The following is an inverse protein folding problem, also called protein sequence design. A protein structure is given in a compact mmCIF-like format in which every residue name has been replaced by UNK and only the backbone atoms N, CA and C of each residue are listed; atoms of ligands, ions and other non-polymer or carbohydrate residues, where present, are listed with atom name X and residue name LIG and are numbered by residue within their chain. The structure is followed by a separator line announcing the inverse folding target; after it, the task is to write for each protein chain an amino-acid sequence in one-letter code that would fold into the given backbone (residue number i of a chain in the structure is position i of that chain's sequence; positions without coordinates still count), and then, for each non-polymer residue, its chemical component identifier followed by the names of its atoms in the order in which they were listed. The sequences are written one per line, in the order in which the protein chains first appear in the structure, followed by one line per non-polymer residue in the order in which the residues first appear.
data_IF_645182246561
#
_entry.id   IF_645182246561
#
_cell.length_a   1.000
_cell.length_b   1.000
_cell.length_c   1.000
_cell.angle_alpha   90.00
_cell.angle_beta   90.00
_cell.angle_gamma   90.00
#
_symmetry.space_group_name_H-M   'P 1'
#
loop_
_entity.id
_entity.type
_entity.pdbx_description
1 polymer ?
#
# COMPACT_ATOMS: atom_id res chain seq x y z
N UNK A 1 9.03 -14.80 17.57
CA UNK A 1 8.14 -15.73 16.98
C UNK A 1 8.54 -16.51 16.19
N UNK A 2 7.15 -17.20 15.52
CA UNK A 2 7.40 -17.69 14.65
C UNK A 2 7.03 -17.17 13.32
N UNK A 3 8.33 -17.97 12.24
CA UNK A 3 8.40 -16.94 10.89
C UNK A 3 7.15 -17.63 10.30
N UNK A 4 6.83 -18.67 10.11
CA UNK A 4 5.73 -19.39 9.26
C UNK A 4 4.10 -18.60 9.65
N UNK A 5 4.66 -18.03 11.00
CA UNK A 5 2.84 -17.54 11.50
C UNK A 5 2.66 -16.26 11.61
N UNK A 6 2.70 -15.64 10.36
CA UNK A 6 2.70 -13.92 10.82
C UNK A 6 1.29 -13.62 10.72
N UNK A 7 1.39 -12.43 11.54
CA UNK A 7 -0.01 -11.74 12.13
C UNK A 7 -0.96 -11.52 10.98
N UNK A 8 -1.90 -12.18 11.33
CA UNK A 8 -3.27 -12.29 10.53
C UNK A 8 -4.30 -11.26 10.67
N UNK A 9 -4.09 -11.01 11.63
CA UNK A 9 -5.08 -9.53 12.66
C UNK A 9 -4.34 -8.14 13.20
N UNK A 10 -5.02 -7.19 13.31
CA UNK A 10 -4.65 -6.09 13.37
C UNK A 10 -3.75 -5.95 15.13
N UNK A 11 -4.65 -7.23 16.02
CA UNK A 11 -4.19 -7.05 17.06
C UNK A 11 -3.34 -8.56 17.32
N UNK A 12 -3.04 -9.25 16.35
CA UNK A 12 -1.79 -9.80 15.92
C UNK A 12 -0.65 -9.18 15.95
N UNK A 13 -0.71 -8.29 15.10
CA UNK A 13 0.36 -6.85 14.61
C UNK A 13 1.01 -6.19 15.51
N UNK A 14 -0.18 -5.53 16.26
CA UNK A 14 0.24 -4.77 17.29
C UNK A 14 0.97 -5.88 18.21
N UNK A 15 0.53 -7.39 18.53
CA UNK A 15 1.32 -8.14 19.97
C UNK A 15 2.58 -8.31 19.46
N UNK A 16 2.59 -8.91 18.12
CA UNK A 16 4.41 -8.64 17.16
C UNK A 16 5.13 -7.73 17.67
N UNK A 17 4.55 -6.66 16.78
CA UNK A 17 4.94 -5.23 17.01
C UNK A 17 6.04 -4.90 18.63
N UNK A 18 5.17 -5.27 19.12
CA UNK A 18 5.73 -4.95 20.44
C UNK A 18 7.14 -6.31 21.19
N UNK A 19 6.60 -7.28 20.49
CA UNK A 19 7.64 -8.36 20.83
C UNK A 19 8.70 -8.22 19.90
N UNK A 20 8.55 -7.50 18.62
CA UNK A 20 9.98 -7.22 17.67
C UNK A 20 10.43 -5.77 17.83
N UNK A 21 10.08 -4.94 18.81
CA UNK A 21 10.26 -3.51 19.26
C UNK A 21 11.82 -3.67 20.15
N UNK A 22 13.11 -3.20 19.91
CA UNK A 22 14.09 -3.83 20.73
C UNK A 22 14.36 -2.01 21.04
N UNK A 23 14.84 -1.99 22.44
CA UNK A 23 15.37 -0.73 23.07
C UNK A 23 16.24 -0.74 24.19
N UNK A 24 17.69 0.66 23.69
CA UNK A 24 18.81 0.33 24.70
C UNK A 24 18.16 1.78 25.39
N UNK A 25 18.04 1.52 26.83
CA UNK A 25 17.53 2.46 27.77
C UNK A 25 16.55 3.39 26.80
N UNK A 26 16.44 4.77 26.69
CA UNK A 26 15.06 5.52 25.84
C UNK A 26 15.27 5.29 24.82
N UNK A 27 16.20 4.98 23.97
CA UNK A 27 16.49 4.58 22.77
C UNK A 27 15.97 3.44 21.79
N UNK A 28 15.20 3.59 20.97
CA UNK A 28 14.69 2.77 20.04
C UNK A 28 15.76 2.21 18.62
N UNK A 29 16.63 0.87 18.99
CA UNK A 29 17.17 0.33 18.31
C UNK A 29 16.42 -0.03 16.89
N UNK A 30 15.26 -0.94 17.26
CA UNK A 30 14.68 -1.69 16.40
C UNK A 30 13.16 -1.05 15.99
N UNK A 31 12.62 -0.62 15.49
CA UNK A 31 10.82 -0.68 15.93
C UNK A 31 10.20 -1.99 15.09
N UNK A 32 9.33 -2.62 15.98
CA UNK A 32 8.40 -3.41 15.64
C UNK A 32 8.04 -3.36 14.51
N UNK A 33 7.44 -2.11 13.94
CA UNK A 33 6.37 -2.30 11.81
C UNK A 33 7.12 -0.42 12.10
N UNK A 34 6.72 -0.39 10.16
CA UNK A 34 6.95 0.66 10.10
C UNK A 34 5.77 0.83 8.93
N UNK A 35 4.76 1.96 8.74
CA UNK A 35 4.32 2.37 7.39
C UNK A 35 4.21 3.36 7.14
N UNK A 36 5.00 3.77 5.82
CA UNK A 36 5.20 5.03 5.22
C UNK A 36 4.04 5.72 5.19
N UNK A 37 3.70 7.33 5.73
CA UNK A 37 2.79 8.53 5.98
C UNK A 37 3.40 9.63 4.89
N UNK A 38 4.69 9.34 4.22
CA UNK A 38 4.90 10.12 2.88
C UNK A 38 4.63 9.74 1.03
N UNK A 39 4.65 10.62 0.58
CA UNK A 39 4.84 9.78 -1.21
C UNK A 39 3.44 9.31 -1.21
N UNK A 40 2.91 8.22 -0.55
CA UNK A 40 1.27 7.34 -0.89
C UNK A 40 0.77 7.48 0.04
N UNK A 41 0.57 8.17 1.29
CA UNK A 41 -0.16 7.62 2.43
C UNK A 41 -1.64 7.55 2.20
N UNK A 42 -2.31 7.90 1.05
CA UNK A 42 -3.75 7.64 0.41
C UNK A 42 -4.43 6.60 0.32
N UNK A 43 -2.62 5.48 -0.12
CA UNK A 43 -2.96 4.24 -0.31
C UNK A 43 -2.61 3.38 0.44
N UNK A 44 -1.57 3.49 1.57
CA UNK A 44 -1.24 2.56 2.79
C UNK A 44 -2.96 2.57 3.35
N UNK A 45 -3.27 4.38 3.81
CA UNK A 45 -4.34 3.98 4.66
C UNK A 45 -5.72 3.36 3.73
N UNK A 46 -6.07 3.47 2.35
CA UNK A 46 -6.63 2.68 1.96
C UNK A 46 -6.64 1.29 2.43
N UNK A 47 -5.59 0.90 2.47
CA UNK A 47 -5.65 -0.47 2.98
C UNK A 47 -6.18 -0.86 4.48
N UNK A 48 -5.65 0.20 4.74
CA UNK A 48 -6.41 0.02 6.46
C UNK A 48 -7.98 0.29 6.57
N UNK A 49 -8.16 1.39 5.93
CA UNK A 49 -10.13 1.64 5.82
C UNK A 49 -10.81 0.35 5.20
N UNK A 50 -10.17 -0.30 3.84
CA UNK A 50 -10.26 -1.58 3.53
C UNK A 50 -10.79 -2.91 5.00
N UNK A 51 -9.66 -2.89 5.48
CA UNK A 51 -9.64 -4.11 6.22
C UNK A 51 -10.71 -3.89 7.21
N UNK A 52 -11.13 -2.61 7.48
CA UNK A 52 -11.99 -2.25 8.40
C UNK A 52 -13.37 -2.16 7.89
N UNK A 53 -13.54 -2.54 6.86
CA UNK A 53 -14.66 -2.53 6.49
C UNK A 53 -15.37 -1.41 5.06
N UNK A 54 -14.42 -0.51 5.13
CA UNK A 54 -14.59 0.60 4.34
C UNK A 54 -14.52 1.19 2.88
N UNK A 55 -14.31 0.95 2.01
CA UNK A 55 -13.57 1.95 0.73
C UNK A 55 -14.07 3.65 0.96
N UNK A 56 -12.35 4.03 0.39
CA UNK A 56 -12.46 5.50 0.66
C UNK A 56 -13.51 5.93 -0.56
N UNK A 57 -14.20 5.40 -1.58
CA UNK A 57 -14.87 6.44 -2.45
C UNK A 57 -16.03 5.35 -3.04
N UNK A 58 -17.02 5.59 -3.17
CA UNK A 58 -18.18 4.70 -4.20
C UNK A 58 -17.58 4.50 -5.47
N UNK A 59 -18.32 3.58 -6.05
CA UNK A 59 -17.88 3.24 -7.52
C UNK A 59 -17.80 3.76 -8.72
N UNK A 60 -18.51 4.90 -8.73
CA UNK A 60 -18.50 5.82 -9.38
C UNK A 60 -17.52 6.98 -9.40
N UNK A 61 -16.85 6.74 -8.39
CA UNK A 61 -16.00 7.96 -8.63
C UNK A 61 -16.13 9.21 -8.08
N UNK A 62 -17.27 9.94 -7.63
CA UNK A 62 -17.57 11.01 -7.43
C UNK A 62 -18.50 11.57 -5.78
N UNK A 63 -18.05 10.45 -5.49
CA UNK A 63 -18.42 10.77 -3.56
C UNK A 63 -17.13 10.25 -2.66
N UNK A 64 -16.49 10.71 -1.76
CA UNK A 64 -15.62 9.76 -0.48
C UNK A 64 -16.61 9.53 0.30
N UNK A 65 -15.54 8.57 1.06
CA UNK A 65 -15.91 8.04 2.79
C UNK A 65 -15.31 8.46 3.57
N UNK A 66 -14.64 9.72 3.21
CA UNK A 66 -13.52 9.69 4.77
C UNK A 66 -13.85 9.95 6.17
N UNK A 67 -14.88 10.73 6.25
CA UNK A 67 -15.59 10.60 7.34
C UNK A 67 -16.50 9.87 8.27
N UNK A 68 -17.02 8.54 7.38
CA UNK A 68 -17.60 7.62 7.67
C UNK A 68 -16.62 6.59 9.20
N UNK A 69 -16.92 5.98 9.94
CA UNK A 69 -17.10 5.76 11.28
C UNK A 69 -15.61 5.19 11.21
N UNK A 70 -15.61 3.57 10.31
CA UNK A 70 -14.56 2.59 10.09
C UNK A 70 -13.57 3.33 9.06
N UNK A 71 -13.82 4.17 8.49
CA UNK A 71 -12.43 5.33 8.07
C UNK A 71 -11.75 6.12 9.16
N UNK A 72 -12.64 6.61 10.39
CA UNK A 72 -12.21 7.33 11.34
C UNK A 72 -10.98 5.74 12.68
N UNK A 73 -11.75 5.32 12.67
CA UNK A 73 -11.37 3.75 13.56
C UNK A 73 -9.97 3.39 12.44
N UNK A 74 -10.02 3.46 11.51
CA UNK A 74 -8.39 2.96 10.83
C UNK A 74 -7.39 4.04 10.86
N UNK A 75 -7.60 5.39 10.61
CA UNK A 75 -7.02 6.55 10.81
C UNK A 75 -6.50 6.39 12.32
N UNK A 76 -6.90 5.89 13.62
CA UNK A 76 -7.09 6.00 14.61
C UNK A 76 -6.35 4.85 15.21
N UNK A 77 -6.59 3.86 14.44
CA UNK A 77 -5.47 2.42 14.75
C UNK A 77 -3.74 3.16 14.25
N UNK A 78 -3.79 3.48 12.86
CA UNK A 78 -2.85 3.39 12.44
C UNK A 78 -2.05 4.83 13.33
N UNK A 79 -2.63 5.83 13.67
CA UNK A 79 -1.62 6.82 15.07
C UNK A 79 -1.83 5.91 16.04
N UNK A 80 -2.55 5.16 16.33
CA UNK A 80 -2.30 4.32 18.13
C UNK A 80 -1.17 3.64 17.96
N UNK A 81 -0.61 2.91 16.45
CA UNK A 81 0.51 2.25 16.72
C UNK A 81 2.05 2.79 17.07
N UNK A 82 1.95 4.25 17.47
CA UNK A 82 2.92 4.95 17.72
C UNK A 82 2.53 5.19 19.12
N UNK A 83 1.68 6.27 18.66
CA UNK A 83 1.11 7.07 20.50
C UNK A 83 0.54 5.96 21.85
N UNK A 84 -0.07 4.98 21.07
CA UNK A 84 0.01 4.21 22.40
C UNK A 84 0.60 2.78 22.59
N UNK A 85 0.99 2.09 21.50
CA UNK A 85 1.12 0.75 21.08
C UNK A 85 3.24 0.92 21.45
N UNK A 86 3.71 2.06 20.85
CA UNK A 86 4.90 2.01 20.60
C UNK A 86 6.02 1.30 20.10
N UNK A 87 4.85 0.81 18.63
CA UNK A 87 5.81 -0.31 18.07
C UNK A 87 6.19 0.35 16.58
N UNK A 88 6.16 1.43 16.26
CA UNK A 88 6.05 2.63 15.11
C UNK A 88 6.65 3.74 15.61
N UNK A 89 7.71 4.38 15.23
CA UNK A 89 7.63 6.46 15.69
C UNK A 89 6.68 6.96 15.25
N UNK A 90 6.15 8.19 16.55
CA UNK A 90 5.48 8.97 16.33
C UNK A 90 5.50 9.99 14.83
N UNK A 91 4.23 10.21 14.60
CA UNK A 91 4.72 11.53 13.24
C UNK A 91 4.81 10.80 11.96
N UNK A 92 5.75 11.35 10.98
CA UNK A 92 5.62 10.89 9.71
C UNK A 92 6.95 9.86 9.61
N UNK A 93 6.40 9.48 8.59
CA UNK A 93 7.78 8.28 8.43
C UNK A 93 7.36 8.25 6.80
N UNK A 94 9.09 8.67 5.86
CA UNK A 94 8.99 8.74 4.62
C UNK A 94 9.13 7.45 3.81
N UNK A 95 8.33 7.40 2.62
CA UNK A 95 8.43 6.48 1.79
C UNK A 95 9.67 5.72 1.21
N UNK A 96 10.32 6.90 0.62
CA UNK A 96 11.93 6.61 0.05
C UNK A 96 12.85 6.17 0.97
N UNK A 97 12.53 6.53 2.13
CA UNK A 97 13.89 5.88 2.89
C UNK A 97 13.51 4.35 3.56
N UNK A 98 12.23 4.26 3.98
CA UNK A 98 11.55 3.37 4.87
C UNK A 98 12.16 1.59 4.35
N UNK A 99 12.50 1.48 2.95
CA UNK A 99 13.21 0.37 2.34
C UNK A 99 14.59 0.29 2.87
N UNK A 100 15.57 1.30 3.13
CA UNK A 100 16.31 1.29 3.92
C UNK A 100 16.74 1.18 5.38
N UNK A 101 15.81 1.89 6.07
CA UNK A 101 15.37 1.14 7.38
C UNK A 101 15.15 -0.14 7.67
N UNK A 102 14.45 -0.97 6.49
CA UNK A 102 14.07 -2.35 6.79
C UNK A 102 15.63 -2.48 6.34
N UNK A 103 16.32 -2.98 5.67
CA UNK A 103 17.49 -3.44 5.09
C UNK A 103 18.69 -3.14 6.29
N UNK A 104 18.51 -1.90 6.93
CA UNK A 104 19.46 -1.75 8.29
C UNK A 104 18.49 -1.91 9.84
N UNK A 105 17.60 -3.30 9.29
CA UNK A 105 16.65 -3.79 10.81
C UNK A 105 16.72 -2.53 11.28
N UNK A 106 16.53 -1.74 11.34
CA UNK A 106 15.73 -0.24 12.11
C UNK A 106 14.27 -0.85 12.33
N UNK A 107 13.20 -1.69 11.38
CA UNK A 107 12.26 -1.73 11.36
C UNK A 107 12.14 -3.38 11.09
N UNK A 108 11.49 -4.05 12.24
CA UNK A 108 11.13 -5.62 12.06
C UNK A 108 10.26 -6.10 10.67
N UNK A 109 9.24 -5.29 10.90
CA UNK A 109 8.08 -5.49 9.67
C UNK A 109 8.05 -4.12 9.05
N UNK A 110 7.47 -3.91 7.61
CA UNK A 110 8.00 -3.04 6.70
C UNK A 110 6.33 -3.18 5.62
N UNK A 111 5.51 -2.40 5.80
CA UNK A 111 4.47 -2.46 4.88
C UNK A 111 5.02 -1.95 4.17
N UNK A 112 4.90 -1.78 2.75
CA UNK A 112 5.52 -1.03 1.51
C UNK A 112 5.16 -1.28 -0.17
N UNK A 113 4.84 -1.04 -0.95
CA UNK A 113 4.76 -1.36 -1.98
C UNK A 113 5.56 -2.44 -2.49
N UNK A 114 4.71 -3.80 -3.24
CA UNK A 114 5.73 -5.07 -3.70
C UNK A 114 6.81 -4.68 -4.55
N UNK A 115 7.04 -3.34 -5.41
CA UNK A 115 7.93 -3.05 -6.21
C UNK A 115 9.06 -2.50 -5.48
N UNK A 116 9.44 -3.16 -3.85
CA UNK A 116 10.46 -3.21 -3.80
C UNK A 116 10.90 -4.49 -3.18
N UNK A 117 10.32 -5.66 -3.37
CA UNK A 117 10.66 -6.76 -3.39
C UNK A 117 11.59 -7.40 -3.72
N UNK A 118 12.20 -7.00 -5.17
CA UNK A 118 13.28 -7.53 -5.73
C UNK A 118 14.46 -7.06 -4.89
N UNK A 119 14.41 -5.77 -4.77
CA UNK A 119 15.42 -5.27 -3.72
C UNK A 119 15.75 -5.71 -2.99
N UNK A 120 14.50 -5.92 -1.56
CA UNK A 120 14.90 -5.94 -0.89
C UNK A 120 15.91 -7.37 -0.71
N UNK A 121 15.21 -8.61 -1.92
CA UNK A 121 16.01 -9.78 -1.84
C UNK A 121 17.39 -9.57 -2.45
N UNK A 122 17.54 -8.64 -3.09
CA UNK A 122 19.21 -8.45 -3.59
C UNK A 122 20.25 -8.25 -2.86
N UNK A 123 19.47 -7.22 -1.46
CA UNK A 123 20.17 -6.40 -0.72
C UNK A 123 20.49 -6.89 1.01
N UNK A 124 19.41 -7.71 1.48
CA UNK A 124 19.37 -7.80 2.80
C UNK A 124 20.15 -8.91 2.90
N UNK A 125 20.87 -8.78 4.27
CA UNK A 125 21.87 -9.56 4.94
C UNK A 125 21.23 -10.55 5.81
N UNK A 126 19.75 -10.64 6.18
CA UNK A 126 19.29 -11.26 6.98
C UNK A 126 18.32 -11.93 5.89
N UNK A 127 17.33 -12.96 6.79
CA UNK A 127 16.87 -14.24 5.88
C UNK A 127 14.92 -13.28 5.86
N UNK A 128 14.11 -13.19 5.15
CA UNK A 128 13.08 -12.41 5.42
C UNK A 128 11.84 -13.60 4.79
N UNK A 129 10.57 -12.89 5.19
CA UNK A 129 9.69 -13.47 4.93
C UNK A 129 8.57 -12.16 3.97
N UNK A 130 7.71 -13.13 3.56
CA UNK A 130 6.47 -11.66 3.20
C UNK A 130 5.01 -12.24 3.35
N UNK A 131 4.16 -11.75 4.03
CA UNK A 131 3.07 -12.40 4.37
C UNK A 131 1.92 -10.94 3.60
N UNK A 132 0.61 -11.44 4.04
CA UNK A 132 -0.94 -10.57 3.41
C UNK A 132 -0.63 -9.73 4.32
N UNK A 133 -1.51 -8.90 4.19
CA UNK A 133 -1.99 -7.51 5.14
C UNK A 133 -2.80 -8.20 6.29
N UNK A 134 -2.72 -7.78 7.53
CA UNK A 134 -3.59 -8.25 8.53
C UNK A 134 -4.66 -7.51 8.16
N UNK A 135 -5.69 -8.26 8.77
CA UNK A 135 -7.29 -8.06 8.52
C UNK A 135 -7.81 -7.62 10.03
N UNK A 136 -8.72 -6.78 9.41
CA UNK A 136 -9.74 -6.20 10.68
C UNK A 136 -11.11 -6.88 10.83
N UNK A 137 -11.77 -6.08 9.96
CA UNK A 137 -13.42 -7.36 9.71
C UNK A 137 -13.22 -7.81 8.59
N UNK A 138 -12.53 -7.86 8.18
CA UNK A 138 -11.67 -8.68 6.43
C UNK A 138 -10.23 -8.35 5.88
N UNK A 139 -9.98 -8.63 5.35
CA UNK A 139 -8.94 -8.80 4.44
C UNK A 139 -8.92 -7.65 3.52
N UNK A 140 -8.17 -6.71 3.40
CA UNK A 140 -8.12 -5.45 2.29
C UNK A 140 -6.94 -5.03 1.94
N UNK A 141 -6.79 -4.49 0.84
CA UNK A 141 -5.58 -3.67 0.36
C UNK A 141 -6.04 -2.70 -1.41
N UNK A 142 -5.63 -1.63 -1.47
CA UNK A 142 -5.12 -1.02 -2.94
C UNK A 142 -4.88 -1.60 -3.55
N UNK A 143 -5.54 -1.83 -5.12
CA UNK A 143 -4.46 -2.33 -6.12
C UNK A 143 -4.15 -1.40 -6.87
N UNK A 144 -2.92 -0.75 -7.44
CA UNK A 144 -2.59 0.82 -8.40
C UNK A 144 -1.88 0.67 -9.10
N UNK A 145 -1.53 1.08 -10.19
CA UNK A 145 0.09 0.79 -11.28
C UNK A 145 0.16 1.55 -12.33
N UNK A 146 1.06 2.07 -13.14
CA UNK A 146 0.70 2.70 -14.41
C UNK A 146 0.20 1.76 -15.62
N UNK A 147 -0.59 2.59 -16.19
CA UNK A 147 -1.32 2.42 -17.03
C UNK A 147 -0.51 3.41 -18.45
N UNK A 148 -1.31 2.22 -19.97
CA UNK A 148 -0.74 3.01 -20.91
C UNK A 148 -1.44 3.92 -21.47
N UNK A 149 -1.76 4.96 -22.00
CA UNK A 149 -2.19 5.58 -22.46
C UNK A 149 -2.10 6.48 -23.94
N UNK A 150 -2.68 6.18 -24.97
CA UNK A 150 -2.61 6.89 -26.04
C UNK A 150 -3.46 8.65 -26.26
N UNK A 151 -2.82 9.28 -26.85
CA UNK A 151 -3.50 10.21 -27.12
C UNK A 151 -4.46 10.33 -28.17
N UNK A 152 -5.54 10.83 -28.62
CA UNK A 152 -6.44 10.77 -29.29
C UNK A 152 -6.29 11.45 -30.18
N UNK A 153 -5.35 12.81 -30.32
CA UNK A 153 -4.51 13.79 -31.00
C UNK A 153 -3.46 13.79 -32.04
N UNK A 154 -2.80 12.35 -31.58
CA UNK A 154 -2.27 11.63 -32.60
C UNK A 154 -2.21 11.67 -33.49
N UNK A 155 -0.97 10.98 -34.78
CA UNK A 155 -1.58 10.66 -36.21
C UNK A 155 -2.08 8.94 -35.99
N UNK A 156 -2.62 9.01 -37.05
CA UNK A 156 -3.54 7.40 -37.04
C UNK A 156 -1.67 6.33 -37.34
N UNK A 157 -0.87 6.71 -37.68
CA UNK A 157 0.69 5.58 -37.83
C UNK A 157 1.01 5.81 -35.95
N UNK A 158 0.62 6.81 -35.89
CA UNK A 158 1.56 6.55 -33.80
C UNK A 158 0.70 6.26 -33.11
N UNK A 159 -0.77 6.06 -33.53
CA UNK A 159 -1.65 5.34 -32.82
C UNK A 159 -1.49 3.64 -32.57
N UNK A 160 -1.19 3.41 -33.79
CA UNK A 160 -0.87 1.78 -34.35
C UNK A 160 0.34 1.12 -33.81
N UNK A 161 1.73 2.51 -34.56
CA UNK A 161 2.59 2.15 -33.69
C UNK A 161 2.62 1.89 -32.26
N UNK A 162 2.02 2.91 -31.02
CA UNK A 162 1.68 3.24 -29.72
C UNK A 162 0.82 1.89 -29.23
N UNK A 163 -0.17 1.39 -29.84
CA UNK A 163 -0.72 0.25 -29.72
C UNK A 163 0.10 -1.40 -29.91
N UNK A 164 0.87 -1.14 -31.32
CA UNK A 164 1.85 -2.45 -31.41
C UNK A 164 3.03 -2.34 -30.24
N UNK A 165 3.48 -1.25 -29.33
CA UNK A 165 4.43 -1.15 -28.68
C UNK A 165 3.84 -1.70 -27.56
N UNK A 166 2.32 -1.08 -27.05
CA UNK A 166 1.32 -1.35 -25.56
C UNK A 166 0.98 -3.27 -25.63
N UNK A 167 0.99 -3.63 -27.02
CA UNK A 167 0.92 -4.91 -27.18
C UNK A 167 1.68 -6.04 -27.13
N UNK A 168 3.36 -5.48 -27.42
CA UNK A 168 4.40 -5.58 -26.91
C UNK A 168 4.76 -6.12 -25.89
N UNK A 169 4.62 -4.75 -25.01
CA UNK A 169 5.38 -4.60 -23.34
C UNK A 169 4.20 -5.52 -22.59
N UNK A 170 3.11 -5.86 -22.71
CA UNK A 170 1.75 -6.47 -21.87
C UNK A 170 1.64 -7.97 -22.42
N UNK A 171 2.60 -8.52 -23.42
CA UNK A 171 2.59 -9.91 -23.28
C UNK A 171 2.83 -10.98 -22.06
N UNK A 172 2.52 -11.99 -22.26
CA UNK A 172 2.52 -12.73 -20.43
C UNK A 172 4.12 -12.84 -20.26
N UNK A 173 5.26 -13.16 -21.24
CA UNK A 173 6.36 -13.53 -20.79
C UNK A 173 7.05 -11.99 -20.57
N UNK A 174 6.69 -10.86 -20.89
CA UNK A 174 7.46 -9.62 -21.00
C UNK A 174 6.96 -8.97 -19.02
N UNK A 175 5.75 -9.59 -18.67
CA UNK A 175 4.88 -8.82 -17.80
C UNK A 175 5.47 -9.85 -16.79
N UNK A 176 5.46 -11.19 -16.90
CA UNK A 176 5.87 -12.07 -16.08
C UNK A 176 7.87 -11.93 -15.38
N UNK A 177 8.43 -11.53 -16.89
CA UNK A 177 9.63 -10.92 -16.78
C UNK A 177 9.76 -9.59 -15.91
N UNK A 178 9.10 -8.28 -16.14
CA UNK A 178 8.83 -7.07 -15.48
C UNK A 178 8.79 -7.71 -13.68
N UNK A 179 7.43 -8.67 -13.22
CA UNK A 179 7.28 -9.07 -12.55
C UNK A 179 8.70 -9.61 -11.15
N UNK A 180 9.57 -10.56 -12.05
CA UNK A 180 10.51 -10.86 -11.49
C UNK A 180 11.93 -10.46 -10.71
N UNK A 181 12.06 -9.01 -12.18
CA UNK A 181 12.79 -7.66 -11.76
C UNK A 181 12.61 -6.90 -10.91
N UNK A 182 11.30 -6.45 -10.73
CA UNK A 182 10.88 -5.53 -9.69
C UNK A 182 10.26 -5.87 -9.09
N UNK A 183 9.91 -6.93 -8.52
CA UNK A 183 8.32 -7.50 -7.73
C UNK A 183 7.57 -7.12 -7.55
N UNK A 184 6.72 -6.24 -8.85
CA UNK A 184 5.46 -5.77 -9.08
C UNK A 184 4.72 -7.30 -9.35
N UNK A 185 3.70 -7.17 -10.02
CA UNK A 185 2.85 -8.18 -10.02
C UNK A 185 2.86 -8.37 -11.86
N UNK A 186 2.43 -9.62 -12.04
CA UNK A 186 1.90 -9.66 -13.73
C UNK A 186 0.69 -9.30 -13.79
N UNK A 187 0.56 -8.60 -15.09
CA UNK A 187 -0.41 -7.49 -15.10
C UNK A 187 -1.56 -8.38 -15.96
N UNK A 188 -1.66 -9.67 -15.93
CA UNK A 188 -2.63 -10.68 -16.07
C UNK A 188 -1.94 -11.99 -15.83
N UNK A 189 -3.28 -12.63 -15.63
CA UNK A 189 -2.84 -14.32 -15.08
C UNK A 189 -2.22 -14.84 -15.88
N UNK A 190 -2.10 -14.61 -17.34
CA UNK A 190 -1.17 -15.29 -18.13
C UNK A 190 -0.23 -15.29 -17.99
N UNK A 191 0.62 -14.59 -17.15
CA UNK A 191 1.79 -13.85 -17.10
C UNK A 191 2.28 -15.53 -16.21
N UNK A 192 1.65 -15.92 -15.08
CA UNK A 192 1.75 -16.73 -14.25
C UNK A 192 1.66 -18.12 -14.42
N UNK A 193 1.16 -18.51 -15.95
CA UNK A 193 1.24 -19.50 -17.15
C UNK A 193 2.95 -19.67 -17.39
N UNK A 194 3.07 -19.08 -17.14
CA UNK A 194 4.80 -18.74 -17.86
C UNK A 194 5.78 -19.82 -17.17
N UNK A 195 6.72 -20.84 -17.92
CA UNK A 195 7.23 -21.29 -17.28
C UNK A 195 8.66 -20.33 -15.97
N UNK A 196 9.10 -19.40 -16.76
CA UNK A 196 9.51 -18.58 -16.29
C UNK A 196 9.85 -18.25 -14.76
N UNK A 197 8.24 -17.76 -15.05
CA UNK A 197 7.71 -17.25 -13.69
C UNK A 197 7.15 -18.02 -12.55
N UNK A 198 6.66 -19.17 -13.04
CA UNK A 198 6.56 -20.66 -12.08
C UNK A 198 7.81 -21.41 -11.32
N UNK A 199 9.14 -21.09 -12.45
CA UNK A 199 10.21 -21.66 -11.49
C UNK A 199 10.68 -20.72 -10.84
N UNK A 200 10.74 -19.07 -11.30
CA UNK A 200 10.83 -18.29 -10.01
C UNK A 200 10.10 -18.05 -9.07
N UNK A 201 8.83 -18.23 -8.81
CA UNK A 201 8.01 -18.41 -7.58
C UNK A 201 8.15 -19.55 -6.74
N UNK A 202 8.74 -20.95 -7.32
CA UNK A 202 8.96 -21.73 -6.72
C UNK A 202 10.56 -21.96 -6.00
N UNK A 203 11.49 -21.22 -6.75
CA UNK A 203 12.67 -21.02 -6.10
C UNK A 203 12.83 -19.69 -5.11
N UNK A 204 11.36 -18.88 -4.86
CA UNK A 204 11.23 -17.47 -4.11
C UNK A 204 9.69 -17.59 -4.12
N UNK A 205 9.49 -18.50 -3.00
CA UNK A 205 7.75 -18.48 -2.62
C UNK A 205 7.22 -16.72 -2.66
N UNK A 206 7.72 -15.74 -1.36
CA UNK A 206 7.71 -14.91 -1.12
C UNK A 206 6.73 -13.72 -2.30
N UNK A 207 7.91 -14.02 -3.48
CA UNK A 207 7.16 -13.37 -4.83
C UNK A 207 5.45 -13.55 -5.12
N UNK A 208 5.11 -14.96 -4.90
CA UNK A 208 3.09 -15.00 -4.61
C UNK A 208 2.57 -14.32 -4.05
N UNK A 209 2.65 -13.90 -2.72
CA UNK A 209 2.02 -13.63 -1.51
C UNK A 209 0.89 -12.38 -2.03
N UNK A 210 1.86 -11.11 -2.90
CA UNK A 210 0.92 -10.31 -3.29
C UNK A 210 -0.31 -10.58 -4.44
N UNK A 211 0.63 -11.42 -5.27
CA UNK A 211 -1.05 -12.18 -5.97
C UNK A 211 -1.87 -12.57 -5.42
N UNK A 212 -1.67 -13.57 -4.55
CA UNK A 212 -2.58 -14.42 -3.77
C UNK A 212 -3.01 -13.59 -2.72
N UNK A 213 -2.97 -12.54 -2.53
CA UNK A 213 -3.45 -11.04 -2.07
C UNK A 213 -4.91 -10.01 -3.00
N UNK A 214 -4.50 -10.30 -4.09
CA UNK A 214 -5.50 -9.50 -5.40
C UNK A 214 -6.82 -10.27 -5.08
N UNK A 215 -7.40 -11.31 -4.60
CA UNK A 215 -8.15 -12.07 -3.80
C UNK A 215 -9.06 -10.71 -3.18
N UNK A 216 -8.31 -10.11 -2.27
CA UNK A 216 -9.01 -9.07 -1.08
C UNK A 216 -8.53 -7.67 -2.11
N UNK A 217 -8.49 -7.75 -3.08
CA UNK A 217 -7.89 -6.31 -3.83
C UNK A 217 -9.23 -5.86 -3.80
N UNK A 218 -9.36 -3.67 -4.11
CA UNK A 218 -10.15 -3.39 -4.67
C UNK A 218 -8.81 -2.07 -5.73
N UNK A 219 -9.80 -1.45 -6.69
CA UNK A 219 -9.14 0.05 -6.98
C UNK A 219 -8.74 1.15 -5.89
N UNK A 220 -7.66 1.53 -5.82
CA UNK A 220 -7.03 2.63 -5.43
C UNK A 220 -7.77 3.27 -5.50
N UNK A 221 -7.86 5.15 -4.14
CA UNK A 221 -8.50 6.02 -4.57
C UNK A 221 -8.23 6.74 -5.71
N UNK A 222 -9.27 6.49 -6.82
CA UNK A 222 -9.97 7.26 -7.95
C UNK A 222 -11.30 7.88 -8.12
N UNK A 223 -10.82 9.27 -8.05
CA UNK A 223 -12.08 10.16 -8.08
C UNK A 223 -11.82 11.13 -8.90
N UNK A 224 -13.51 11.75 -9.97
CA UNK A 224 -12.81 13.06 -10.45
C UNK A 224 -11.72 13.90 -9.46
N UNK A 225 -11.57 14.47 -10.31
CA UNK A 225 -10.45 15.47 -9.88
C UNK A 225 -9.03 14.94 -8.69
N UNK A 226 -9.23 13.82 -8.84
CA UNK A 226 -8.15 12.81 -8.20
C UNK A 226 -6.82 13.26 -7.41
N UNK A 227 -5.96 13.66 -8.31
CA UNK A 227 -4.91 14.30 -7.27
C UNK A 227 -5.46 15.41 -6.30
N UNK A 228 -6.63 16.65 -6.54
CA UNK A 228 -6.65 17.32 -5.76
C UNK A 228 -7.65 16.39 -4.03
N UNK A 229 -8.03 15.14 -4.81
CA UNK A 229 -8.64 14.45 -3.63
C UNK A 229 -8.13 13.76 -3.09
N UNK A 230 -6.82 13.20 -3.26
CA UNK A 230 -6.26 12.81 -2.93
C UNK A 230 -4.97 13.61 -1.96
N UNK A 231 -4.68 14.53 -2.38
CA UNK A 231 -3.99 15.48 -1.79
C UNK A 231 -4.63 15.86 -0.70
N UNK A 232 -6.39 15.90 -0.47
CA UNK A 232 -6.84 16.48 0.78
C UNK A 232 -6.90 15.32 1.85
N UNK A 233 -6.91 14.24 1.72
CA UNK A 233 -6.63 12.66 2.06
C UNK A 233 -5.31 12.83 2.93
N UNK A 234 -4.37 13.37 1.58
CA UNK A 234 -2.78 13.12 2.58
C UNK A 234 -2.66 13.86 3.64
N UNK A 235 -3.09 15.35 3.45
CA UNK A 235 -3.37 16.82 4.79
C UNK A 235 -4.06 15.96 5.86
N UNK A 236 -4.97 15.28 5.49
CA UNK A 236 -5.79 15.12 6.79
C UNK A 236 -4.95 13.29 7.33
N UNK A 237 -5.04 12.98 6.74
CA UNK A 237 -3.58 11.56 7.60
C UNK A 237 -2.57 12.68 8.09
N UNK A 238 -1.68 13.11 7.49
CA UNK A 238 -0.22 13.89 8.00
C UNK A 238 -0.72 14.86 9.36
N UNK A 239 -1.96 15.66 9.31
CA UNK A 239 -2.11 16.19 10.37
C UNK A 239 -2.30 15.53 11.21
N UNK A 240 -3.37 14.37 11.59
CA UNK A 240 -3.50 13.43 12.65
C UNK A 240 -2.22 12.68 13.01
N UNK A 241 -1.33 12.60 12.33
CA UNK A 241 -0.27 11.66 12.68
C UNK A 241 0.53 12.25 13.19
N UNK A 242 0.65 13.81 13.12
CA UNK A 242 1.48 14.61 13.82
C UNK A 242 1.02 15.10 14.60
N UNK A 243 -0.56 14.86 15.15
CA UNK A 243 -0.97 15.09 16.41
C UNK A 243 -1.54 16.71 16.00
N UNK A 244 -1.58 17.71 15.33
CA UNK A 244 -2.30 18.97 14.90
C UNK A 244 -3.47 18.32 15.15
N UNK A 245 -4.46 17.49 14.70
CA UNK A 245 -5.68 17.13 14.22
C UNK A 245 -6.29 16.18 14.93
N UNK A 246 -7.52 15.73 15.63
CA UNK A 246 -7.94 14.65 16.16
C UNK A 246 -8.20 13.79 14.47
N UNK A 247 -8.20 12.68 14.32
CA UNK A 247 -8.60 11.49 13.25
C UNK A 247 -10.01 11.62 12.74
N UNK A 248 -10.92 11.88 13.75
CA UNK A 248 -12.06 12.62 13.15
C UNK A 248 -12.29 13.95 12.56
N UNK A 249 -11.94 14.92 13.01
CA UNK A 249 -11.74 16.60 12.40
C UNK A 249 -11.12 16.49 11.10
N UNK A 250 -9.48 16.19 11.66
CA UNK A 250 -8.98 15.60 9.87
C UNK A 250 -10.14 15.37 8.95
N UNK A 251 -10.59 14.24 8.40
CA UNK A 251 -11.02 13.01 8.08
C UNK A 251 -12.56 14.19 7.71
N UNK A 252 -12.85 14.35 8.66
CA UNK A 252 -13.75 15.13 8.34
C UNK A 252 -14.09 16.85 7.53
N UNK A 253 -13.04 17.51 8.10
CA UNK A 253 -12.21 18.42 6.95
C UNK A 253 -12.18 18.31 5.76
N UNK A 254 -11.14 17.32 5.38
CA UNK A 254 -11.10 16.27 4.40
C UNK A 254 -12.28 16.27 2.91
N UNK A 255 -13.51 15.29 4.44
CA UNK A 255 -14.70 15.14 3.51
C UNK A 255 -15.75 16.46 2.85
N UNK A 256 -15.73 17.25 3.45
CA UNK A 256 -16.40 18.36 3.30
C UNK A 256 -15.93 19.32 2.20
N UNK A 257 -14.12 19.23 2.01
CA UNK A 257 -13.55 19.82 1.03
C UNK A 257 -13.75 18.63 -0.55
N UNK A 258 -13.51 17.52 -0.44
CA UNK A 258 -13.91 16.80 -1.32
C UNK A 258 -15.12 16.99 -1.94
N UNK A 259 -16.47 17.06 -0.73
CA UNK A 259 -17.92 17.14 -0.90
C UNK A 259 -18.45 18.11 -2.05
N UNK A 260 -17.30 19.35 -1.42
CA UNK A 260 -17.47 20.70 -2.75
C UNK A 260 -16.67 20.52 -3.90
N UNK A 261 -15.72 19.76 -3.76
CA UNK A 261 -15.32 19.56 -5.23
C UNK A 261 -15.69 18.54 -5.84
N UNK A 262 -16.58 17.76 -5.61
CA UNK A 262 -16.90 16.63 -6.61
C UNK A 262 -18.84 17.12 -6.69
N UNK A 263 -19.12 17.95 -6.01
CA UNK A 263 -20.36 18.19 -6.20
C UNK A 263 -20.79 17.75 -7.39
N UNK A 264 -20.16 18.48 -8.57
CA UNK A 264 -20.58 18.74 -10.05
C UNK A 264 -20.03 17.63 -10.99
N UNK A 265 -20.23 16.23 -10.11
CA UNK A 265 -20.27 15.28 -10.97
C UNK A 265 -21.16 14.00 -10.09
N UNK A 266 -22.06 14.55 -9.29
CA UNK A 266 -23.14 13.71 -9.24
C UNK A 266 -24.11 13.98 -9.80
#
# INVERSE_FOLDING_TARGET
LDPESPPATWDEFVAAGKKLTKKSGDSVDQWGAMIPSTGYPYWMFGALAMQNGQTLMNGDGNMTHFDKPATIEALEFWKSLGSDHGIMPEGTIEWGTLRQNFLEEKTAIMWHSTGNLTTVKKNAKFDFGVAMLPAQKRRGTPTGGGNFYIFKDTSAEEQAASLKLIKFLTQPARTGEWSMKTGYLGTGPEAYNTKALQDYVKAFPPAAVARDQLEFATAELSTYQTGRVRKMLDDAIQSALVGSKSPAEALGDAQSKADRLLKRYR
#
